data_IF_669330347289
#
_entry.id   IF_669330347289
#
_cell.length_a   1.000
_cell.length_b   1.000
_cell.length_c   1.000
_cell.angle_alpha   90.00
_cell.angle_beta   90.00
_cell.angle_gamma   90.00
#
_symmetry.space_group_name_H-M   'P 1'
#
loop_
_entity.id
_entity.type
_entity.pdbx_description
1 polymer ?
#
# COMPACT_ATOMS: atom_id res chain seq x y z
N UNK A 1 -24.05 1.28 0.99
CA UNK A 1 -23.40 0.60 1.76
C UNK A 1 -22.13 1.71 2.00
N UNK A 2 -21.85 2.63 2.96
CA UNK A 2 -20.85 3.37 3.47
C UNK A 2 -19.48 2.48 3.32
N UNK A 3 -18.86 3.24 1.96
CA UNK A 3 -17.32 2.22 1.96
C UNK A 3 -16.35 3.20 2.80
N UNK A 4 -15.66 2.36 3.51
CA UNK A 4 -14.32 2.44 4.29
C UNK A 4 -12.99 1.94 4.27
N UNK A 5 -13.21 1.16 3.08
CA UNK A 5 -11.76 -0.09 3.03
C UNK A 5 -10.92 0.96 1.98
N UNK A 6 -10.93 2.16 1.43
CA UNK A 6 -10.25 2.65 0.38
C UNK A 6 -8.73 2.00 0.51
N UNK A 7 -8.15 1.48 1.63
CA UNK A 7 -6.59 1.25 1.65
C UNK A 7 -6.51 0.06 1.29
N UNK A 8 -7.80 -1.18 0.51
CA UNK A 8 -7.81 -2.33 0.43
C UNK A 8 -7.63 -1.60 -1.23
N UNK A 9 -8.88 -1.32 -1.34
CA UNK A 9 -9.11 -0.50 -3.09
C UNK A 9 -9.91 0.27 -2.95
N UNK A 10 -9.64 1.17 -4.19
CA UNK A 10 -10.38 2.29 -4.30
C UNK A 10 -11.44 1.81 -5.42
N UNK A 11 -13.03 2.79 -5.55
CA UNK A 11 -13.69 2.23 -6.95
C UNK A 11 -13.35 3.29 -8.01
N UNK A 12 -13.00 3.03 -9.30
CA UNK A 12 -12.76 3.78 -10.23
C UNK A 12 -13.53 5.11 -10.17
N UNK A 13 -12.95 6.11 -10.57
CA UNK A 13 -13.57 7.25 -10.79
C UNK A 13 -14.28 7.17 -12.42
N UNK A 14 -15.34 7.73 -12.90
CA UNK A 14 -16.02 7.87 -14.03
C UNK A 14 -15.02 8.18 -14.89
N UNK A 15 -14.60 9.44 -14.89
CA UNK A 15 -13.65 10.30 -15.85
C UNK A 15 -12.14 8.88 -16.55
N UNK A 16 -11.64 7.97 -14.92
CA UNK A 16 -10.75 7.28 -15.47
C UNK A 16 -11.57 6.04 -16.47
N UNK A 17 -12.58 5.50 -16.13
CA UNK A 17 -13.35 4.50 -16.92
C UNK A 17 -13.42 5.26 -17.99
N UNK A 18 -14.24 6.32 -18.65
CA UNK A 18 -14.41 6.88 -19.69
C UNK A 18 -12.87 6.99 -20.83
N UNK A 19 -11.44 7.14 -19.97
CA UNK A 19 -10.49 7.22 -20.93
C UNK A 19 -10.30 5.82 -21.19
N UNK A 20 -10.63 4.60 -20.34
CA UNK A 20 -10.56 3.53 -20.77
C UNK A 20 -11.08 2.82 -22.03
N UNK A 21 -12.46 3.36 -22.02
CA UNK A 21 -13.68 2.47 -23.20
C UNK A 21 -13.08 2.54 -24.17
N UNK A 22 -12.23 3.50 -24.53
CA UNK A 22 -11.94 3.36 -26.25
C UNK A 22 -11.16 2.31 -26.39
N UNK A 23 -10.33 1.54 -25.65
CA UNK A 23 -9.32 0.72 -25.87
C UNK A 23 -9.83 -0.60 -25.23
N UNK A 24 -10.87 -0.64 -24.79
CA UNK A 24 -11.70 -2.02 -24.99
C UNK A 24 -12.81 -2.00 -26.37
N UNK A 25 -13.19 -1.31 -27.00
CA UNK A 25 -13.96 -1.35 -27.91
C UNK A 25 -13.15 -1.12 -29.27
N UNK A 26 -12.82 0.29 -29.70
CA UNK A 26 -12.19 0.69 -31.26
C UNK A 26 -10.62 0.20 -31.20
N UNK A 27 -10.23 0.62 -29.81
CA UNK A 27 -8.59 0.43 -29.65
C UNK A 27 -8.01 -0.62 -29.31
N UNK A 28 -8.78 -2.10 -29.38
CA UNK A 28 -8.04 -3.03 -29.35
C UNK A 28 -6.69 -3.63 -29.82
N UNK A 29 -6.06 -2.63 -30.72
CA UNK A 29 -4.98 -2.68 -31.56
C UNK A 29 -3.65 -3.20 -30.75
N UNK A 30 -2.88 -3.98 -31.12
CA UNK A 30 -1.50 -4.32 -30.42
C UNK A 30 -0.60 -2.93 -30.47
N UNK A 31 -0.22 -2.52 -29.85
CA UNK A 31 1.20 -0.98 -30.18
C UNK A 31 2.53 -1.76 -30.09
N UNK A 32 2.84 -2.73 -30.34
CA UNK A 32 4.22 -3.33 -30.81
C UNK A 32 4.00 -3.63 -32.87
N UNK A 33 2.60 -3.16 -32.98
CA UNK A 33 2.84 -3.55 -34.72
C UNK A 33 2.99 -2.40 -35.19
N UNK A 34 3.20 -1.72 -36.62
CA UNK A 34 3.36 -1.10 -37.54
C UNK A 34 2.22 0.13 -38.02
N UNK A 35 0.82 -0.97 -37.91
CA UNK A 35 -0.02 -0.06 -38.72
C UNK A 35 -0.75 1.07 -37.88
N UNK A 36 -1.85 1.78 -38.43
CA UNK A 36 -2.14 3.08 -38.13
C UNK A 36 -2.84 3.25 -36.55
N UNK A 37 -3.34 2.06 -36.32
CA UNK A 37 -4.33 1.56 -34.81
C UNK A 37 -3.19 1.11 -33.61
N UNK A 38 -2.05 0.44 -34.14
CA UNK A 38 -1.02 0.15 -33.13
C UNK A 38 -0.21 1.50 -32.76
N UNK A 39 0.01 2.28 -33.62
CA UNK A 39 0.66 3.88 -33.56
C UNK A 39 0.13 4.44 -32.06
N UNK A 40 -1.33 4.53 -32.24
CA UNK A 40 -2.45 5.32 -31.55
C UNK A 40 -2.35 4.76 -30.26
N UNK A 41 -2.19 3.43 -30.05
CA UNK A 41 -1.89 2.68 -28.76
C UNK A 41 -1.11 2.72 -27.99
N UNK A 42 0.03 2.80 -28.90
CA UNK A 42 1.46 3.14 -28.46
C UNK A 42 1.45 4.80 -27.96
N UNK A 43 1.15 5.73 -28.45
CA UNK A 43 0.85 7.16 -28.31
C UNK A 43 0.05 7.33 -26.80
N UNK A 44 -1.09 6.57 -26.86
CA UNK A 44 -2.14 6.39 -25.63
C UNK A 44 -1.03 5.76 -23.99
N UNK A 45 -0.61 4.58 -24.05
CA UNK A 45 1.00 4.19 -23.53
C UNK A 45 1.72 5.22 -23.13
N UNK A 46 2.69 6.13 -23.84
CA UNK A 46 3.15 7.06 -23.84
C UNK A 46 2.58 7.93 -23.00
N UNK A 47 1.82 8.62 -23.39
CA UNK A 47 0.79 9.66 -22.58
C UNK A 47 0.47 9.37 -21.31
N UNK A 48 0.28 8.13 -21.20
CA UNK A 48 -0.39 7.71 -19.70
C UNK A 48 1.23 7.42 -18.68
N UNK A 49 2.41 6.82 -19.48
CA UNK A 49 3.71 7.07 -18.99
C UNK A 49 4.18 8.48 -18.40
N UNK A 50 3.66 10.05 -19.52
CA UNK A 50 4.14 10.86 -18.56
C UNK A 50 3.50 11.48 -17.59
N UNK A 51 1.92 11.29 -17.35
CA UNK A 51 1.09 11.26 -16.39
C UNK A 51 1.44 10.39 -14.88
N UNK A 52 1.99 9.26 -15.57
CA UNK A 52 2.22 8.90 -14.39
C UNK A 52 4.06 9.32 -13.53
N UNK A 53 4.45 9.70 -14.35
CA UNK A 53 5.84 9.89 -14.35
C UNK A 53 5.59 11.25 -13.48
N UNK A 54 4.80 12.44 -13.80
CA UNK A 54 4.22 13.39 -13.44
C UNK A 54 3.55 13.67 -11.93
N UNK A 55 3.52 11.63 -11.32
CA UNK A 55 2.29 12.33 -10.31
C UNK A 55 3.69 11.90 -9.04
N UNK A 56 4.69 11.28 -10.39
CA UNK A 56 6.22 11.13 -8.21
C UNK A 56 6.84 11.72 -8.89
N UNK A 57 7.43 12.88 -9.58
CA UNK A 57 8.63 13.91 -10.56
C UNK A 57 9.66 13.19 -11.09
N UNK A 58 9.08 12.00 -11.70
CA UNK A 58 10.16 11.51 -12.39
C UNK A 58 10.12 11.02 -13.88
N UNK A 59 11.37 11.06 -14.31
CA UNK A 59 11.04 10.91 -16.57
C UNK A 59 10.15 9.91 -16.45
N UNK A 60 9.41 10.44 -18.06
CA UNK A 60 8.63 8.96 -18.87
C UNK A 60 9.43 7.72 -19.30
N UNK A 61 10.73 7.88 -19.27
CA UNK A 61 11.81 6.64 -19.12
C UNK A 61 12.12 5.79 -17.87
N UNK A 62 11.83 6.21 -16.74
CA UNK A 62 12.06 5.93 -15.73
C UNK A 62 10.61 4.86 -14.81
N UNK A 63 9.75 4.91 -15.75
CA UNK A 63 8.34 4.27 -15.44
C UNK A 63 8.33 2.95 -16.37
N UNK A 64 8.00 2.00 -15.73
CA UNK A 64 8.04 0.53 -16.42
C UNK A 64 6.47 0.05 -15.97
N UNK A 65 5.29 -0.29 -16.76
CA UNK A 65 4.25 -0.48 -16.39
C UNK A 65 4.52 -2.09 -16.09
N UNK A 66 3.17 -2.86 -14.96
CA UNK A 66 3.34 -3.78 -14.68
C UNK A 66 1.81 -4.46 -14.13
N UNK A 67 1.61 -5.62 -13.99
CA UNK A 67 0.05 -5.77 -13.22
C UNK A 67 -0.96 -5.15 -12.31
N UNK A 68 0.36 -4.40 -11.40
CA UNK A 68 -0.18 -3.92 -10.21
C UNK A 68 1.04 -3.96 -9.51
N UNK A 69 1.13 -3.31 -7.87
CA UNK A 69 2.34 -2.92 -7.11
C UNK A 69 2.93 -4.05 -6.39
N UNK A 70 2.00 -5.78 -6.51
CA UNK A 70 3.11 -7.27 -6.36
C UNK A 70 3.66 -7.27 -7.09
N UNK A 71 4.00 -7.49 -8.74
CA UNK A 71 4.68 -7.28 -9.72
C UNK A 71 5.78 -6.23 -9.26
N UNK A 72 5.31 -5.44 -9.33
CA UNK A 72 6.60 -4.06 -9.04
C UNK A 72 7.83 -4.23 -8.06
N UNK A 73 6.88 -4.44 -6.63
CA UNK A 73 7.85 -5.03 -5.57
C UNK A 73 8.62 -5.92 -6.02
N UNK A 74 7.96 -7.33 -6.28
CA UNK A 74 8.80 -8.44 -6.65
C UNK A 74 10.18 -8.29 -7.67
N UNK A 75 9.83 -7.40 -8.65
CA UNK A 75 10.22 -7.06 -9.94
C UNK A 75 11.73 -6.47 -9.57
N UNK A 76 11.44 -5.03 -8.57
CA UNK A 76 12.59 -4.52 -8.16
C UNK A 76 13.29 -5.33 -7.09
N UNK A 77 12.64 -6.32 -6.09
CA UNK A 77 13.36 -7.24 -5.02
C UNK A 77 14.16 -7.98 -5.52
N UNK A 78 13.61 -8.63 -6.28
CA UNK A 78 14.04 -9.97 -7.43
C UNK A 78 15.39 -9.68 -8.13
N UNK A 79 15.81 -8.43 -8.42
CA UNK A 79 16.30 -7.67 -9.28
C UNK A 79 17.62 -7.05 -8.11
N UNK A 80 17.70 -6.63 -6.83
CA UNK A 80 18.39 -6.46 -6.05
C UNK A 80 18.86 -6.97 -5.64
N UNK A 81 18.21 -8.30 -5.26
CA UNK A 81 19.08 -9.32 -4.32
C UNK A 81 20.03 -9.95 -5.49
N UNK A 82 19.98 -9.95 -6.37
CA UNK A 82 20.63 -10.43 -7.97
C UNK A 82 21.75 -9.80 -7.61
N UNK A 83 21.88 -8.46 -7.68
CA UNK A 83 22.73 -7.60 -7.81
C UNK A 83 23.33 -7.11 -7.09
N UNK A 84 23.10 -7.61 -5.13
CA UNK A 84 24.23 -7.92 -4.49
C UNK A 84 24.82 -9.44 -3.81
N UNK A 85 23.99 -10.01 -4.77
CA UNK A 85 24.71 -11.46 -4.83
C UNK A 85 24.23 -12.13 -3.22
N UNK A 86 24.38 -13.60 -3.06
CA UNK A 86 23.59 -14.60 -2.27
C UNK A 86 25.06 -14.34 -1.22
N UNK A 87 26.17 -14.53 -1.35
CA UNK A 87 27.43 -14.48 -0.27
C UNK A 87 27.75 -13.59 0.41
N UNK A 88 27.47 -12.62 0.10
CA UNK A 88 27.89 -11.18 1.07
C UNK A 88 26.63 -10.28 1.04
N UNK A 89 25.97 -10.04 -0.03
CA UNK A 89 24.92 -9.17 -0.01
C UNK A 89 23.54 -9.66 1.18
N UNK A 90 23.58 -8.50 1.91
CA UNK A 90 22.48 -8.23 2.80
C UNK A 90 21.22 -7.25 2.74
N UNK A 91 20.03 -8.05 3.03
CA UNK A 91 18.74 -7.78 2.47
C UNK A 91 18.59 -6.83 4.09
N UNK A 92 18.09 -5.65 3.65
CA UNK A 92 17.26 -4.98 4.63
C UNK A 92 16.01 -4.65 4.32
N UNK A 93 14.80 -4.73 5.36
CA UNK A 93 13.73 -4.47 5.39
C UNK A 93 13.06 -4.09 6.51
N UNK A 94 12.07 -3.80 6.57
CA UNK A 94 11.34 -3.48 8.31
C UNK A 94 10.22 -4.74 8.63
N UNK A 95 9.73 -4.80 9.62
CA UNK A 95 8.68 -5.68 10.05
C UNK A 95 7.66 -5.48 9.94
N UNK A 96 7.00 -3.74 9.08
CA UNK A 96 5.68 -3.03 9.22
C UNK A 96 5.82 -3.84 7.40
N UNK A 97 5.98 -4.59 6.67
CA UNK A 97 5.99 -4.39 5.35
C UNK A 97 4.54 -4.74 4.84
N UNK A 98 4.65 -4.69 3.31
CA UNK A 98 3.46 -5.71 3.01
C UNK A 98 4.05 -6.72 2.42
N UNK A 99 3.12 -8.15 3.02
CA UNK A 99 3.53 -9.34 2.65
C UNK A 99 4.06 -9.42 0.98
N UNK A 100 3.72 -8.87 0.02
CA UNK A 100 4.46 -8.48 -1.07
C UNK A 100 6.47 -8.12 -0.99
N UNK A 101 6.75 -7.17 -0.03
CA UNK A 101 7.96 -7.52 0.61
C UNK A 101 8.79 -8.67 1.47
N UNK A 102 7.69 -8.49 2.27
CA UNK A 102 8.43 -9.62 3.36
C UNK A 102 8.86 -11.10 2.75
N UNK A 103 7.75 -11.94 1.72
CA UNK A 103 7.88 -13.04 1.44
C UNK A 103 9.03 -13.28 0.82
N UNK A 104 9.35 -12.20 -0.49
CA UNK A 104 10.09 -12.39 -1.12
C UNK A 104 11.43 -12.51 -0.23
N UNK A 105 11.51 -11.20 0.77
CA UNK A 105 12.64 -11.03 1.56
C UNK A 105 12.95 -12.53 2.46
N UNK A 106 11.78 -13.35 3.06
CA UNK A 106 11.87 -14.76 3.40
C UNK A 106 12.48 -15.46 2.64
N UNK A 107 12.34 -15.91 1.71
CA UNK A 107 12.31 -16.42 0.85
C UNK A 107 13.84 -16.17 0.26
N UNK A 108 14.42 -14.92 -0.48
CA UNK A 108 15.94 -14.64 -0.09
C UNK A 108 17.02 -15.45 0.95
N UNK A 109 16.27 -15.17 2.27
CA UNK A 109 17.14 -15.66 3.69
C UNK A 109 16.86 -17.06 3.59
N UNK A 110 16.04 -17.98 3.25
CA UNK A 110 15.65 -19.41 2.87
C UNK A 110 16.86 -19.82 2.18
N UNK A 111 17.59 -18.70 0.87
CA UNK A 111 18.35 -19.49 -0.17
C UNK A 111 20.00 -18.59 0.29
N UNK A 112 19.77 -18.37 1.23
CA UNK A 112 21.10 -17.87 2.57
C UNK A 112 21.52 -16.40 2.44
N UNK A 113 20.76 -15.21 1.93
CA UNK A 113 20.63 -13.87 1.73
C UNK A 113 20.70 -13.57 3.46
N UNK A 114 21.82 -12.87 4.05
CA UNK A 114 21.33 -11.97 5.42
C UNK A 114 20.30 -11.23 4.99
N UNK A 115 19.30 -11.65 6.31
CA UNK A 115 17.91 -10.38 6.33
C UNK A 115 18.15 -9.76 7.36
N UNK A 116 18.07 -8.68 7.11
CA UNK A 116 17.92 -7.60 8.52
C UNK A 116 16.33 -6.84 8.59
N UNK A 117 15.85 -7.21 9.60
CA UNK A 117 13.80 -6.66 9.86
C UNK A 117 14.12 -5.70 10.93
N UNK A 118 13.90 -4.45 10.45
CA UNK A 118 14.29 -3.36 11.39
C UNK A 118 12.71 -3.45 12.38
N UNK A 119 12.59 -2.54 13.67
CA UNK A 119 11.89 -2.36 13.97
C UNK A 119 10.92 -1.58 13.71
N UNK A 120 9.88 -1.44 14.59
CA UNK A 120 9.15 0.38 14.50
C UNK A 120 9.32 0.55 16.05
N UNK A 121 8.75 2.17 16.48
CA UNK A 121 8.48 2.54 17.92
C UNK A 121 6.59 1.81 18.24
N UNK A 122 6.60 2.05 19.24
CA UNK A 122 4.89 2.26 19.97
C UNK A 122 4.00 2.78 18.57
N UNK A 123 4.41 3.68 18.18
CA UNK A 123 3.65 4.65 16.94
C UNK A 123 3.52 3.88 15.72
N UNK A 124 4.32 3.28 15.44
CA UNK A 124 4.61 2.49 14.18
C UNK A 124 5.37 2.89 13.32
N UNK A 125 6.29 3.97 13.21
CA UNK A 125 7.38 4.93 13.17
C UNK A 125 9.05 3.51 13.11
N UNK A 126 9.57 3.54 11.58
CA UNK A 126 10.71 3.30 11.68
C UNK A 126 11.62 3.39 12.93
N UNK A 127 12.52 2.36 13.12
CA UNK A 127 13.76 2.65 14.46
C UNK A 127 14.48 3.22 13.20
N UNK A 128 15.45 4.33 13.35
CA UNK A 128 15.85 4.90 12.45
C UNK A 128 17.75 4.50 12.95
N UNK A 129 17.96 3.85 14.30
CA UNK A 129 18.85 3.69 14.80
C UNK A 129 19.46 2.22 14.62
N UNK A 130 18.20 1.08 14.59
CA UNK A 130 18.36 -0.12 14.15
C UNK A 130 18.72 0.05 12.90
N UNK A 131 17.87 0.61 11.92
CA UNK A 131 18.23 0.68 10.52
C UNK A 131 19.54 1.05 10.31
N UNK A 132 20.14 2.44 10.56
CA UNK A 132 21.19 2.77 10.58
C UNK A 132 22.36 1.74 11.15
N UNK A 133 22.29 0.91 12.22
CA UNK A 133 23.11 -0.64 12.43
C UNK A 133 23.06 -1.76 11.21
N UNK A 134 22.07 -1.33 10.96
CA UNK A 134 21.91 -2.83 9.88
C UNK A 134 22.14 -2.84 8.22
N UNK A 135 22.34 -1.18 8.20
CA UNK A 135 22.90 -0.59 6.71
C UNK A 135 24.52 -0.54 7.29
N UNK A 136 25.31 0.13 7.68
CA UNK A 136 26.17 -0.50 8.33
C UNK A 136 27.16 -1.37 8.26
N UNK A 137 26.71 -2.27 8.84
CA UNK A 137 26.49 -4.11 9.09
C UNK A 137 26.80 -4.70 7.29
N UNK A 138 26.19 -3.93 6.28
CA UNK A 138 25.96 -3.99 4.76
C UNK A 138 26.86 -3.49 3.90
N UNK A 139 28.05 -2.54 4.79
CA UNK A 139 28.32 -1.63 3.81
C UNK A 139 29.69 -2.56 3.38
N UNK A 140 30.03 -3.25 3.74
CA UNK A 140 31.26 -4.20 2.96
C UNK A 140 31.23 -5.33 2.14
N UNK A 141 29.73 -5.60 2.54
CA UNK A 141 29.63 -7.04 1.33
C UNK A 141 28.93 -6.32 0.30
N UNK A 142 28.27 -5.27 0.66
CA UNK A 142 26.80 -5.26 -0.33
C UNK A 142 25.66 -4.87 -0.27
N UNK A 143 24.34 -4.86 0.12
CA UNK A 143 23.26 -4.47 0.06
C UNK A 143 22.62 -3.43 -0.39
N UNK A 144 20.82 -4.02 -0.21
CA UNK A 144 19.73 -2.99 -0.47
C UNK A 144 18.80 -3.09 0.62
N UNK A 145 18.14 -2.23 0.74
CA UNK A 145 17.28 -1.75 1.82
C UNK A 145 15.39 -1.55 0.70
N UNK A 146 14.83 -2.02 1.65
CA UNK A 146 13.08 -1.98 0.81
C UNK A 146 12.24 -1.30 2.26
N UNK A 147 11.99 -0.28 2.05
CA UNK A 147 10.89 0.26 3.33
C UNK A 147 9.67 0.70 2.53
N UNK A 148 8.81 0.89 3.14
CA UNK A 148 7.56 1.07 2.38
C UNK A 148 7.30 2.49 2.94
N UNK A 149 6.58 3.51 2.27
CA UNK A 149 6.31 4.65 2.49
C UNK A 149 5.44 4.95 3.55
N UNK A 150 4.65 4.33 3.23
CA UNK A 150 3.33 4.90 4.17
C UNK A 150 2.63 2.82 4.40
N UNK A 151 2.27 2.77 5.87
CA UNK A 151 2.10 1.56 6.30
C UNK A 151 0.36 1.50 5.70
N UNK A 152 -0.01 0.23 4.64
CA UNK A 152 -1.50 0.14 4.77
C UNK A 152 -2.62 -0.13 5.63
N UNK A 153 -1.82 -0.43 6.69
CA UNK A 153 -2.74 -0.90 7.82
C UNK A 153 -3.09 0.26 8.86
N UNK A 154 -2.32 1.18 9.52
CA UNK A 154 -2.27 1.75 10.27
C UNK A 154 -2.03 3.69 9.42
N UNK A 155 -1.69 3.77 8.51
CA UNK A 155 -1.54 4.89 7.74
C UNK A 155 -0.39 5.39 8.24
N UNK A 156 0.68 5.12 9.39
CA UNK A 156 1.54 5.91 9.76
C UNK A 156 2.48 6.26 8.16
N UNK A 157 3.40 7.47 8.13
CA UNK A 157 4.27 7.87 6.84
C UNK A 157 5.83 7.32 7.83
N UNK A 158 6.38 6.94 6.94
CA UNK A 158 7.52 6.49 7.34
C UNK A 158 8.95 7.16 7.17
N UNK A 159 9.49 7.84 7.54
CA UNK A 159 10.56 8.78 7.38
C UNK A 159 12.31 8.22 6.30
N UNK A 160 11.70 8.30 4.77
CA UNK A 160 12.09 7.45 4.04
C UNK A 160 13.30 8.39 3.34
N UNK A 161 12.70 9.76 3.78
CA UNK A 161 14.18 11.00 3.28
C UNK A 161 15.70 10.29 3.95
N UNK A 162 15.55 10.38 5.44
CA UNK A 162 16.40 9.71 6.48
C UNK A 162 16.58 8.20 5.99
N UNK A 163 16.03 7.36 5.83
CA UNK A 163 16.63 6.62 5.70
C UNK A 163 16.80 5.43 4.31
N UNK A 164 16.50 6.42 3.48
CA UNK A 164 17.49 6.21 2.27
C UNK A 164 18.55 7.27 1.96
N UNK A 165 18.38 8.23 2.65
CA UNK A 165 19.69 8.74 2.86
C UNK A 165 21.04 7.97 3.55
N UNK A 166 20.87 7.00 4.77
CA UNK A 166 21.15 5.96 5.87
C UNK A 166 21.65 5.31 4.66
N UNK A 167 21.06 4.85 4.07
CA UNK A 167 21.08 3.38 2.51
C UNK A 167 22.70 4.14 1.75
N UNK A 168 21.87 4.87 1.51
CA UNK A 168 22.93 5.54 0.41
C UNK A 168 24.41 5.89 1.07
N UNK A 169 24.87 7.00 2.15
CA UNK A 169 25.63 6.78 2.72
C UNK A 169 26.57 5.66 2.82
N UNK A 170 25.95 4.32 2.94
CA UNK A 170 26.66 3.33 3.44
C UNK A 170 26.89 2.33 2.10
N UNK A 171 26.07 3.31 0.62
CA UNK A 171 26.52 2.99 -0.47
C UNK A 171 25.41 1.21 -1.02
N UNK A 172 24.23 1.06 -0.19
CA UNK A 172 23.04 0.68 -0.53
C UNK A 172 22.11 1.24 -1.55
N UNK A 173 21.63 -0.15 -2.39
CA UNK A 173 20.41 0.51 -3.31
C UNK A 173 19.10 0.67 -2.41
N UNK A 174 18.45 1.68 -2.66
CA UNK A 174 16.89 1.53 -2.03
C UNK A 174 15.60 1.32 -2.55
N UNK A 175 14.73 0.40 -2.40
CA UNK A 175 13.48 0.30 -3.10
C UNK A 175 12.57 0.95 -2.03
N UNK A 176 11.40 1.66 -2.20
CA UNK A 176 10.22 1.88 -1.49
C UNK A 176 9.05 1.36 -2.14
N UNK A 177 8.01 0.89 -1.09
CA UNK A 177 6.90 0.12 -1.37
C UNK A 177 5.88 1.88 -1.71
N UNK A 178 5.51 2.47 -2.18
CA UNK A 178 4.65 3.46 -2.04
C UNK A 178 3.37 3.48 -2.61
N UNK A 179 2.79 2.45 -2.03
CA UNK A 179 1.54 1.93 -3.04
C UNK A 179 -0.05 2.79 -1.66
N UNK A 180 0.71 2.92 -0.76
CA UNK A 180 0.10 3.67 -0.44
C UNK A 180 0.02 5.15 0.28
N UNK A 181 1.22 5.67 -0.62
CA UNK A 181 1.32 6.66 -0.30
C UNK A 181 0.76 7.68 -1.78
N UNK A 182 1.43 7.16 -3.49
CA UNK A 182 1.18 7.95 -3.98
C UNK A 182 0.02 8.22 -4.13
N UNK A 183 -0.79 9.71 -4.37
CA UNK A 183 -1.87 9.65 -4.77
C UNK A 183 -2.69 10.29 -3.91
N UNK A 184 -2.16 10.53 -2.83
CA UNK A 184 -2.52 10.51 -1.17
C UNK A 184 -1.84 11.77 -0.17
N UNK A 185 -0.34 11.76 -0.81
CA UNK A 185 0.44 12.44 -0.20
C UNK A 185 1.72 12.93 -1.28
N UNK A 186 2.23 13.98 -1.10
CA UNK A 186 3.08 14.17 -2.05
C UNK A 186 4.40 13.01 -2.02
N UNK A 187 4.60 12.90 -3.04
CA UNK A 187 5.57 11.40 -3.54
C UNK A 187 6.59 12.52 -4.64
N UNK A 188 7.88 12.53 -3.90
CA UNK A 188 8.66 12.98 -5.54
C UNK A 188 10.48 12.14 -5.12
N UNK A 189 10.67 11.39 -6.32
CA UNK A 189 11.55 10.71 -6.60
C UNK A 189 12.52 11.43 -6.58
N UNK A 190 12.83 13.11 -6.94
CA UNK A 190 13.86 13.73 -7.01
C UNK A 190 14.02 14.64 -5.69
N UNK A 191 12.92 14.65 -4.80
CA UNK A 191 13.86 14.70 -3.74
C UNK A 191 14.35 14.15 -2.68
N UNK A 192 13.27 12.60 -2.75
CA UNK A 192 13.41 10.87 -2.21
C UNK A 192 13.97 10.44 -2.65
N UNK A 193 15.42 10.61 -2.63
CA UNK A 193 16.45 10.07 -4.26
C UNK A 193 16.21 7.96 -4.29
N UNK A 194 15.37 7.76 -3.97
CA UNK A 194 15.33 6.39 -4.23
C UNK A 194 15.84 5.37 -5.67
N UNK A 195 15.95 4.45 -5.76
CA UNK A 195 17.08 3.77 -7.06
C UNK A 195 15.16 3.40 -7.43
N UNK A 196 14.50 2.48 -6.75
CA UNK A 196 12.96 1.87 -7.21
C UNK A 196 12.01 2.41 -6.35
N UNK A 197 11.10 2.38 -6.62
CA UNK A 197 9.30 2.48 -6.40
C UNK A 197 8.41 2.11 -6.95
N UNK A 198 7.60 1.21 -6.20
CA UNK A 198 6.49 0.83 -6.17
C UNK A 198 5.21 1.31 -6.11
N UNK A 199 4.44 1.43 -7.53
CA UNK A 199 2.82 2.09 -7.19
C UNK A 199 1.82 1.28 -7.29
N UNK A 200 0.60 1.21 -7.65
CA UNK A 200 -0.57 0.66 -7.68
C UNK A 200 -1.73 1.47 -7.85
N UNK A 201 -2.60 1.49 -9.22
CA UNK A 201 -3.50 1.94 -9.68
C UNK A 201 -4.49 2.17 -9.16
N UNK A 202 -4.92 0.73 -8.54
CA UNK A 202 -6.25 0.75 -7.79
C UNK A 202 -6.24 1.24 -6.21
N UNK A 203 -5.03 2.29 -5.73
CA UNK A 203 -5.03 2.48 -4.34
C UNK A 203 -5.14 3.86 -4.74
N UNK A 204 -5.46 4.90 -5.62
CA UNK A 204 -6.23 6.19 -5.85
C UNK A 204 -6.70 6.16 -7.42
N UNK A 205 -8.16 5.15 -7.18
CA UNK A 205 -9.00 5.57 -8.00
C UNK A 205 -8.60 5.15 -9.80
N UNK A 206 -7.52 4.27 -9.83
CA UNK A 206 -7.40 3.78 -10.82
C UNK A 206 -7.75 2.28 -11.06
N UNK A 207 -7.41 1.21 -12.00
CA UNK A 207 -8.27 0.52 -12.46
C UNK A 207 -7.12 -1.27 -11.68
N UNK A 208 -8.27 -2.30 -11.46
CA UNK A 208 -7.01 -3.17 -10.94
C UNK A 208 -6.55 -3.47 -11.72
N UNK A 209 -4.72 -4.35 -11.81
CA UNK A 209 -4.76 -4.95 -12.65
C UNK A 209 -3.69 -4.59 -13.52
N UNK A 210 -3.07 -3.08 -13.19
CA UNK A 210 -2.27 -2.31 -13.60
C UNK A 210 -1.29 -1.55 -12.40
N UNK A 211 -0.27 -1.37 -12.62
CA UNK A 211 0.50 -0.69 -11.13
C UNK A 211 1.96 -0.15 -12.49
N UNK A 212 2.91 0.46 -12.14
CA UNK A 212 4.29 0.99 -12.07
C UNK A 212 5.43 0.60 -11.16
N UNK A 213 6.60 0.54 -11.57
CA UNK A 213 7.50 0.26 -11.10
C UNK A 213 8.48 1.53 -11.64
N UNK A 214 9.00 2.27 -10.89
CA UNK A 214 10.07 3.39 -11.17
C UNK A 214 11.57 2.90 -10.76
N UNK A 215 12.11 3.38 -11.80
CA UNK A 215 13.87 2.54 -12.26
C UNK A 215 14.13 3.27 -12.19
N UNK A 216 15.06 4.44 -11.31
CA UNK A 216 16.45 5.53 -11.20
C UNK A 216 16.79 5.57 -12.17
N UNK A 217 17.19 6.54 -13.39
CA UNK A 217 17.92 6.60 -14.66
C UNK A 217 18.89 6.28 -14.33
N UNK A 218 20.56 5.37 -14.96
CA UNK A 218 21.33 4.79 -14.72
C UNK A 218 21.37 3.65 -13.65
N UNK A 219 20.12 3.36 -12.95
CA UNK A 219 20.05 1.90 -12.27
C UNK A 219 19.87 1.35 -13.35
N UNK A 220 20.91 -0.22 -13.13
CA UNK A 220 21.23 -1.60 -14.14
C UNK A 220 19.40 -2.51 -13.42
N UNK A 221 19.09 -2.78 -14.47
CA UNK A 221 17.71 -3.39 -14.19
C UNK A 221 17.71 -5.16 -14.86
N UNK A 222 16.74 -5.96 -14.22
CA UNK A 222 16.52 -7.22 -15.45
C UNK A 222 15.17 -7.59 -14.71
N UNK A 223 14.58 -7.88 -16.22
CA UNK A 223 13.39 -8.41 -15.83
C UNK A 223 13.01 -9.12 -15.09
N UNK A 224 11.78 -9.08 -14.17
CA UNK A 224 11.00 -10.45 -13.62
C UNK A 224 10.72 -10.94 -14.72
N UNK A 225 9.91 -10.67 -15.62
CA UNK A 225 9.46 -11.39 -16.73
C UNK A 225 9.82 -11.15 -18.07
N UNK A 226 10.52 -12.30 -18.51
CA UNK A 226 11.21 -12.19 -20.12
C UNK A 226 10.27 -12.91 -21.03
N UNK A 227 10.35 -12.16 -22.37
CA UNK A 227 9.27 -12.10 -23.38
C UNK A 227 10.30 -11.42 -24.80
N UNK A 228 9.09 -11.08 -25.20
CA UNK A 228 9.53 -10.06 -26.18
C UNK A 228 9.60 -8.54 -26.40
N UNK A 229 10.49 -8.58 -25.50
CA UNK A 229 11.03 -7.04 -25.44
C UNK A 229 10.00 -5.78 -24.95
N UNK A 230 8.79 -6.27 -24.39
CA UNK A 230 7.95 -4.96 -24.26
C UNK A 230 8.47 -4.11 -22.88
N UNK A 231 8.28 -2.94 -23.12
CA UNK A 231 8.39 -1.71 -21.81
C UNK A 231 10.21 -1.58 -22.15
N UNK A 232 10.58 -1.93 -23.09
CA UNK A 232 12.17 -1.31 -23.26
C UNK A 232 13.28 -2.80 -22.74
N UNK A 233 12.43 -3.78 -23.51
CA UNK A 233 13.55 -5.10 -22.17
C UNK A 233 13.11 -5.27 -20.90
N UNK A 234 12.30 -4.24 -20.29
CA UNK A 234 11.92 -4.52 -18.43
C UNK A 234 11.30 -5.08 -18.29
N UNK A 235 9.90 -5.51 -18.88
CA UNK A 235 8.36 -5.97 -18.59
C UNK A 235 8.34 -6.52 -20.03
N UNK A 236 8.65 -7.86 -20.15
CA UNK A 236 7.63 -8.59 -21.40
C UNK A 236 6.14 -8.92 -21.60
N UNK A 237 5.34 -8.70 -22.31
CA UNK A 237 4.19 -9.26 -22.71
C UNK A 237 3.54 -8.31 -22.85
N UNK A 238 2.62 -8.07 -23.97
CA UNK A 238 1.59 -7.37 -25.16
C UNK A 238 1.10 -6.21 -23.72
N UNK A 239 1.21 -5.39 -24.01
CA UNK A 239 0.52 -3.53 -23.04
C UNK A 239 -0.83 -3.95 -22.62
N UNK A 240 -1.08 -3.70 -21.20
CA UNK A 240 -2.76 -3.73 -21.11
C UNK A 240 -2.81 -2.16 -21.52
N UNK A 241 -3.62 -1.70 -22.98
CA UNK A 241 -3.46 -0.77 -23.26
C UNK A 241 -4.28 0.64 -22.34
N UNK A 242 -6.02 -0.50 -22.36
CA UNK A 242 -7.09 0.17 -21.15
C UNK A 242 -6.74 0.64 -19.48
N UNK A 243 -5.46 -0.35 -19.53
CA UNK A 243 -5.65 -0.50 -18.21
C UNK A 243 -4.45 0.54 -18.02
N UNK A 244 -3.53 0.59 -18.30
CA UNK A 244 -2.23 1.61 -18.51
C UNK A 244 -2.84 3.01 -18.66
N UNK A 245 -3.49 3.38 -19.40
CA UNK A 245 -4.24 4.97 -19.92
C UNK A 245 -5.30 5.21 -18.63
N UNK A 246 -6.05 4.16 -18.21
CA UNK A 246 -6.40 4.20 -16.73
C UNK A 246 -5.75 4.92 -15.86
N UNK A 247 -4.73 4.27 -15.24
CA UNK A 247 -3.66 4.38 -14.75
C UNK A 247 -3.34 5.85 -14.87
N UNK A 248 -2.92 6.17 -15.93
CA UNK A 248 -2.21 7.58 -16.72
C UNK A 248 -3.37 8.50 -16.05
N UNK A 249 -4.56 8.19 -16.64
CA UNK A 249 -5.78 9.39 -15.74
C UNK A 249 -6.21 9.14 -14.28
N UNK A 250 -6.18 8.11 -13.83
CA UNK A 250 -5.80 8.30 -12.18
C UNK A 250 -4.80 9.41 -11.72
N UNK A 251 -3.96 8.92 -12.27
CA UNK A 251 -2.39 9.83 -12.00
C UNK A 251 -2.36 11.18 -12.06
N UNK A 252 -3.02 11.44 -13.26
CA UNK A 252 -3.57 13.10 -13.61
C UNK A 252 -4.43 13.52 -12.55
N UNK A 253 -5.24 13.03 -12.73
CA UNK A 253 -6.23 13.67 -11.42
C UNK A 253 -6.10 13.28 -9.53
N UNK A 254 -5.33 12.52 -9.42
CA UNK A 254 -4.73 12.60 -8.04
C UNK A 254 -3.20 13.51 -8.01
N UNK A 255 -2.89 13.71 -8.96
CA UNK A 255 -1.98 14.94 -8.95
C UNK A 255 -2.52 16.70 -8.95
N UNK A 256 -3.61 16.50 -9.31
CA UNK A 256 -4.16 18.12 -9.53
C UNK A 256 -5.18 18.10 -8.05
N UNK A 257 -4.93 16.99 -7.26
CA UNK A 257 -6.13 17.18 -5.86
C UNK A 257 -5.78 17.26 -4.59
N UNK A 258 -6.05 17.79 -3.72
CA UNK A 258 -5.36 17.92 -1.90
C UNK A 258 -6.57 17.09 -1.88
N UNK A 259 -6.01 16.15 -0.41
CA UNK A 259 -6.44 15.41 0.13
C UNK A 259 -7.02 15.93 1.84
N UNK A 260 -6.74 16.96 1.78
CA UNK A 260 -7.29 17.81 2.83
C UNK A 260 -8.82 17.64 3.17
N UNK A 261 -9.76 17.70 2.67
CA UNK A 261 -11.10 17.38 2.81
C UNK A 261 -11.22 15.96 3.15
N UNK A 262 -10.37 14.79 2.60
CA UNK A 262 -10.95 13.22 3.31
C UNK A 262 -9.63 13.29 4.69
N UNK A 263 -8.69 14.37 4.94
CA UNK A 263 -8.17 14.30 6.22
C UNK A 263 -9.57 14.91 7.08
N UNK A 264 -10.30 15.84 6.57
CA UNK A 264 -11.20 16.73 7.46
C UNK A 264 -12.53 15.42 8.21
N UNK A 265 -12.73 14.26 6.98
CA UNK A 265 -13.90 13.73 7.44
C UNK A 265 -13.22 12.57 8.11
N UNK A 266 -12.10 12.15 8.04
CA UNK A 266 -11.34 11.05 8.92
C UNK A 266 -11.37 11.66 10.36
N UNK A 267 -10.95 12.90 10.31
CA UNK A 267 -10.71 13.80 12.09
C UNK A 267 -12.53 13.67 12.44
N UNK A 268 -12.96 14.41 11.53
CA UNK A 268 -14.35 14.06 12.16
C UNK A 268 -14.93 13.02 12.47
N UNK A 269 -14.73 11.84 11.83
CA UNK A 269 -15.43 10.21 12.10
C UNK A 269 -14.08 9.81 13.44
N UNK A 270 -12.80 9.72 13.35
CA UNK A 270 -12.61 9.78 15.07
C UNK A 270 -12.46 10.67 16.07
N UNK A 271 -13.03 11.81 15.76
CA UNK A 271 -13.58 12.99 16.89
C UNK A 271 -15.03 11.98 17.41
N UNK A 272 -15.93 11.74 16.72
CA UNK A 272 -17.14 11.14 16.98
C UNK A 272 -16.79 10.00 17.75
N UNK A 273 -16.35 9.16 17.20
CA UNK A 273 -15.89 7.56 17.74
C UNK A 273 -15.00 7.64 19.00
N UNK A 274 -14.24 8.37 19.17
CA UNK A 274 -13.39 8.76 20.62
C UNK A 274 -14.12 9.16 21.65
N UNK A 275 -15.01 10.03 21.24
CA UNK A 275 -15.61 11.07 22.25
C UNK A 275 -16.70 9.67 22.70
N UNK A 276 -18.00 8.81 21.79
CA UNK A 276 -18.83 8.51 22.29
C UNK A 276 -18.63 7.12 22.49
N UNK A 277 -17.55 6.40 22.34
CA UNK A 277 -17.23 5.12 22.67
C UNK A 277 -16.09 4.45 23.63
N UNK A 278 -16.80 4.40 24.73
CA UNK A 278 -15.49 4.68 25.91
C UNK A 278 -14.37 3.17 25.72
N UNK A 279 -13.00 3.69 26.00
CA UNK A 279 -12.31 2.35 25.87
C UNK A 279 -12.13 2.06 23.88
N UNK A 280 -11.97 3.20 23.29
CA UNK A 280 -11.80 3.68 22.10
C UNK A 280 -10.68 3.89 21.67
N UNK A 281 -9.45 3.66 21.48
CA UNK A 281 -8.60 4.55 21.28
C UNK A 281 -7.56 4.16 19.68
N UNK A 282 -7.16 5.39 18.95
CA UNK A 282 -6.47 5.67 17.81
C UNK A 282 -4.86 5.12 18.15
N UNK A 283 -4.65 4.35 16.63
CA UNK A 283 -3.33 3.79 17.13
C UNK A 283 -2.12 4.65 15.85
N UNK A 284 -1.14 4.50 15.90
CA UNK A 284 -0.21 5.09 15.13
C UNK A 284 0.14 6.22 15.16
N UNK A 285 1.52 6.63 14.33
CA UNK A 285 1.69 8.43 14.84
C UNK A 285 0.60 9.20 14.35
N UNK A 286 0.14 10.14 15.32
CA UNK A 286 -0.83 11.09 14.48
C UNK A 286 -0.55 12.17 13.42
N UNK A 287 0.47 12.92 13.69
CA UNK A 287 1.47 13.96 13.21
C UNK A 287 2.20 12.86 11.88
N UNK A 288 2.30 11.90 11.37
CA UNK A 288 3.22 11.12 10.37
C UNK A 288 1.87 10.11 10.08
N UNK A 289 0.65 10.63 9.57
CA UNK A 289 0.03 9.45 9.32
C UNK A 289 -1.11 10.24 7.90
N UNK A 290 -1.33 9.27 7.01
CA UNK A 290 -1.96 9.60 5.73
C UNK A 290 -3.25 9.97 6.23
N UNK A 291 -3.61 10.67 5.53
CA UNK A 291 -4.69 12.13 5.50
C UNK A 291 -6.44 11.00 5.46
N UNK A 292 -6.50 9.70 4.76
CA UNK A 292 -7.24 9.29 4.57
C UNK A 292 -7.36 7.64 5.63
N UNK A 293 -6.33 7.16 6.38
CA UNK A 293 -6.44 6.11 7.47
C UNK A 293 -6.41 6.75 8.72
N UNK A 294 -8.09 5.69 9.32
CA UNK A 294 -7.59 5.77 11.03
C UNK A 294 -7.82 3.86 11.13
N UNK A 295 -7.04 3.89 12.09
CA UNK A 295 -6.77 2.45 13.16
C UNK A 295 -6.95 2.55 14.39
N UNK A 296 -7.83 1.87 14.68
CA UNK A 296 -8.17 2.05 15.99
C UNK A 296 -9.26 1.12 16.57
N UNK A 297 -8.83 0.76 17.76
CA UNK A 297 -9.21 -0.01 18.85
C UNK A 297 -9.97 -0.13 19.43
N UNK A 298 -10.79 -0.95 19.98
CA UNK A 298 -11.93 -1.08 20.55
C UNK A 298 -11.71 -2.25 22.32
N UNK A 299 -11.36 -2.01 23.45
CA UNK A 299 -12.03 -2.63 24.35
C UNK A 299 -12.90 -4.03 24.48
N UNK A 300 -12.80 -4.70 24.84
CA UNK A 300 -13.34 -5.93 25.41
C UNK A 300 -14.20 -5.95 23.78
N UNK A 301 -13.98 -6.00 22.50
CA UNK A 301 -14.58 -6.34 21.53
C UNK A 301 -13.65 -7.20 20.51
N UNK A 302 -14.23 -7.86 19.62
CA UNK A 302 -13.60 -8.94 18.53
C UNK A 302 -13.69 -8.05 17.91
N UNK A 303 -12.54 -8.01 16.85
CA UNK A 303 -13.32 -7.12 15.55
C UNK A 303 -13.50 -8.13 14.52
N UNK A 304 -13.39 -9.46 14.11
CA UNK A 304 -14.09 -10.12 13.59
C UNK A 304 -15.57 -10.11 13.61
N UNK A 305 -16.14 -9.96 14.98
CA UNK A 305 -17.49 -9.39 15.19
C UNK A 305 -17.90 -8.19 15.16
N UNK A 306 -17.17 -7.30 15.17
CA UNK A 306 -17.51 -5.81 14.87
C UNK A 306 -17.64 -5.68 13.23
N UNK A 307 -16.50 -6.22 12.67
CA UNK A 307 -16.72 -6.22 11.01
C UNK A 307 -18.33 -6.82 10.85
N UNK A 308 -18.96 -8.31 11.12
CA UNK A 308 -20.17 -8.40 10.67
C UNK A 308 -21.38 -7.83 11.32
N UNK A 309 -20.98 -7.53 12.47
CA UNK A 309 -22.40 -6.45 12.45
C UNK A 309 -22.01 -4.77 11.81
N UNK A 310 -21.01 -4.43 11.53
CA UNK A 310 -20.92 -2.94 10.14
C UNK A 310 -21.40 -3.84 9.19
N UNK A 311 -21.18 -4.88 8.60
CA UNK A 311 -21.23 -5.22 7.15
C UNK A 311 -22.81 -5.09 7.68
N UNK A 312 -23.86 -5.72 8.09
CA UNK A 312 -25.23 -5.97 8.28
C UNK A 312 -25.89 -4.45 8.47
N UNK A 313 -25.49 -3.28 9.10
CA UNK A 313 -25.61 -2.30 9.23
C UNK A 313 -25.05 -1.62 7.93
N UNK A 314 -24.64 -1.72 7.08
CA UNK A 314 -24.01 -1.57 5.63
C UNK A 314 -23.08 -0.38 5.60
N UNK A 315 -21.97 -1.16 6.34
CA UNK A 315 -20.50 -0.41 6.73
C UNK A 315 -19.35 -0.95 6.30
N UNK A 316 -18.87 -1.16 4.73
CA UNK A 316 -17.64 -2.00 4.88
C UNK A 316 -15.97 -1.29 5.31
N UNK A 317 -15.36 -1.92 6.33
CA UNK A 317 -14.31 -1.56 6.85
C UNK A 317 -12.79 -2.84 6.70
N UNK A 318 -11.71 -3.33 7.75
CA UNK A 318 -10.64 -4.17 7.50
C UNK A 318 -11.10 -4.01 9.23
N UNK A 319 -10.09 -5.13 9.57
CA UNK A 319 -9.59 -5.74 11.28
C UNK A 319 -8.18 -5.50 10.51
N UNK A 320 -7.02 -5.46 10.17
CA UNK A 320 -5.98 -5.38 9.57
C UNK A 320 -5.88 -5.60 8.05
N UNK A 321 -4.63 -5.69 7.68
CA UNK A 321 -4.14 -6.54 6.44
C UNK A 321 -5.09 -7.92 6.23
N UNK A 322 -5.93 -7.30 4.55
CA UNK A 322 -6.95 -8.04 4.13
C UNK A 322 -6.68 -9.38 4.23
N UNK A 323 -6.31 -10.61 4.25
CA UNK A 323 -5.78 -11.80 3.92
C UNK A 323 -5.87 -12.49 5.18
N UNK A 324 -7.12 -12.51 5.83
CA UNK A 324 -7.35 -13.61 6.87
C UNK A 324 -8.45 -14.78 6.50
N UNK A 325 -7.80 -15.29 5.86
CA UNK A 325 -8.37 -17.02 5.74
C UNK A 325 -7.77 -17.80 6.62
N UNK A 326 -8.56 -17.93 7.56
CA UNK A 326 -8.83 -19.25 8.27
C UNK A 326 -7.96 -19.67 9.50
N UNK A 327 -6.74 -18.49 10.12
CA UNK A 327 -6.40 -18.45 11.27
C UNK A 327 -6.43 -17.12 11.67
N UNK A 328 -6.77 -16.57 12.73
CA UNK A 328 -6.76 -15.45 13.13
C UNK A 328 -5.72 -15.14 13.76
N UNK A 329 -4.52 -14.88 13.09
CA UNK A 329 -2.68 -14.85 14.33
C UNK A 329 -3.05 -13.05 13.77
N UNK A 330 -3.03 -12.38 14.71
CA UNK A 330 -2.57 -11.04 15.07
C UNK A 330 -1.54 -10.49 13.98
N UNK A 331 -2.26 -9.60 13.73
CA UNK A 331 -1.58 -8.78 12.38
C UNK A 331 0.03 -8.22 12.82
N UNK A 332 1.03 -8.62 12.08
CA UNK A 332 2.34 -8.35 12.33
C UNK A 332 2.94 -7.18 12.50
N UNK A 333 2.54 -6.20 12.01
CA UNK A 333 2.41 -4.72 11.81
C UNK A 333 2.06 -4.37 13.26
N UNK A 334 1.19 -5.12 13.95
CA UNK A 334 0.59 -4.55 15.72
C UNK A 334 1.37 -4.99 16.17
N UNK A 335 2.01 -6.64 16.50
CA UNK A 335 2.53 -6.88 17.35
C UNK A 335 4.41 -6.08 17.01
N UNK A 336 4.24 -6.00 15.69
CA UNK A 336 5.76 -4.58 15.85
C UNK A 336 5.62 -3.79 16.75
N UNK A 337 4.97 -3.06 16.69
CA UNK A 337 3.95 -1.49 17.37
C UNK A 337 4.37 -2.38 19.36
N UNK A 338 3.94 -3.39 19.22
CA UNK A 338 4.34 -3.50 20.82
C UNK A 338 2.67 -4.15 21.28
N UNK A 339 1.88 -3.94 20.72
CA UNK A 339 0.64 -4.69 21.00
C UNK A 339 0.30 -5.92 21.67
N UNK A 340 -0.50 -5.88 22.71
CA UNK A 340 -0.67 -7.10 23.23
C UNK A 340 -1.79 -7.49 22.46
N UNK A 341 -2.12 -9.12 22.27
CA UNK A 341 -2.88 -10.01 21.55
C UNK A 341 -4.61 -9.46 21.72
N UNK A 342 -4.58 -8.84 22.59
CA UNK A 342 -6.42 -8.31 22.75
C UNK A 342 -6.41 -7.07 22.43
N UNK A 343 -5.26 -6.26 22.23
CA UNK A 343 -5.33 -5.25 21.37
C UNK A 343 -5.71 -5.53 20.15
N UNK A 344 -4.78 -6.48 19.46
CA UNK A 344 -4.38 -6.48 17.72
C UNK A 344 -5.72 -7.21 17.60
N UNK A 345 -6.41 -7.97 17.99
CA UNK A 345 -7.71 -8.25 18.14
C UNK A 345 -9.14 -7.41 17.71
N UNK A 346 -8.45 -6.44 18.34
CA UNK A 346 -9.76 -5.68 18.80
C UNK A 346 -9.77 -4.20 17.96
N UNK A 347 -8.67 -4.33 16.84
CA UNK A 347 -8.63 -3.18 16.37
C UNK A 347 -9.34 -3.00 14.73
N UNK A 348 -9.52 -2.18 14.21
CA UNK A 348 -10.20 -1.87 12.91
C UNK A 348 -9.34 -0.71 11.75
N UNK A 349 -9.05 -1.29 11.04
CA UNK A 349 -8.94 0.13 10.06
C UNK A 349 -10.02 0.28 9.14
N UNK A 350 -10.23 2.08 9.11
CA UNK A 350 -11.29 2.79 7.82
C UNK A 350 -10.15 3.58 7.11
N UNK A 351 -10.33 3.31 5.90
CA UNK A 351 -9.75 3.79 4.76
C UNK A 351 -10.96 5.04 3.97
N UNK A 352 -11.13 6.23 4.25
CA UNK A 352 -11.27 7.03 3.33
C UNK A 352 -11.19 7.25 1.95
N UNK A 353 -11.85 7.88 1.19
CA UNK A 353 -12.14 7.99 -0.24
C UNK A 353 -12.20 9.54 -0.33
N UNK A 354 -11.87 10.32 -1.83
CA UNK A 354 -12.15 11.49 -1.93
C UNK A 354 -14.02 11.59 -2.38
N UNK A 355 -14.24 10.18 -2.43
CA UNK A 355 -16.37 9.75 -2.72
C UNK A 355 -16.83 10.25 -1.56
N UNK A 356 -16.15 9.77 0.03
CA UNK A 356 -17.27 9.93 0.82
C UNK A 356 -17.30 11.35 1.17
N UNK A 357 -18.68 11.60 2.10
CA UNK A 357 -19.36 12.47 2.38
C UNK A 357 -19.07 12.79 4.04
N UNK A 358 -19.61 13.99 4.83
CA UNK A 358 -19.88 13.99 6.15
C UNK A 358 -21.04 13.01 6.70
N UNK A 359 -21.70 12.84 6.09
CA UNK A 359 -23.02 12.41 6.73
C UNK A 359 -22.97 10.89 6.71
N UNK A 360 -22.25 10.09 5.67
CA UNK A 360 -21.73 8.95 5.60
C UNK A 360 -20.73 8.07 7.08
N UNK A 361 -19.63 9.71 7.41
CA UNK A 361 -18.88 9.39 8.30
C UNK A 361 -20.00 9.73 9.64
N UNK A 362 -20.84 10.15 9.85
CA UNK A 362 -21.55 9.99 11.30
C UNK A 362 -22.64 9.04 11.11
N UNK A 363 -23.11 8.46 10.36
CA UNK A 363 -23.45 7.20 9.94
C UNK A 363 -23.24 6.08 10.45
N UNK A 364 -21.96 6.09 9.85
CA UNK A 364 -20.70 4.96 10.13
C UNK A 364 -20.54 4.98 11.99
N UNK A 365 -20.15 6.09 12.33
CA UNK A 365 -19.32 6.47 13.25
C UNK A 365 -20.77 5.95 15.21
N UNK A 366 -22.10 5.56 14.38
CA UNK A 366 -23.35 5.67 15.19
C UNK A 366 -23.39 4.01 14.45
N UNK A 367 -23.15 3.64 13.50
CA UNK A 367 -23.16 1.91 13.54
C UNK A 367 -22.48 1.34 14.12
N UNK A 368 -21.37 2.15 13.96
CA UNK A 368 -19.86 1.38 14.40
C UNK A 368 -20.37 1.32 16.47
N UNK A 369 -20.56 2.60 16.75
CA UNK A 369 -21.08 2.46 18.53
C UNK A 369 -22.51 1.58 18.71
N UNK A 370 -23.15 1.47 17.76
CA UNK A 370 -24.63 0.26 17.99
C UNK A 370 -23.70 -0.96 17.83
N UNK A 371 -22.92 -1.34 17.28
CA UNK A 371 -21.65 -2.64 16.95
C UNK A 371 -21.13 -2.84 18.38
N UNK A 372 -20.04 -2.05 18.85
CA UNK A 372 -19.60 -2.00 20.17
C UNK A 372 -20.28 -2.14 21.20
N UNK A 373 -21.51 -1.27 21.39
CA UNK A 373 -22.54 -1.89 23.05
C UNK A 373 -23.34 -3.49 22.77
N UNK A 374 -23.37 -3.49 21.06
CA UNK A 374 -24.25 -4.95 21.20
C UNK A 374 -22.92 -6.23 21.57
N UNK A 375 -21.41 -5.78 20.83
CA UNK A 375 -21.09 -7.08 20.85
C UNK A 375 -20.71 -6.77 22.25
N UNK A 376 -20.20 -5.99 22.96
CA UNK A 376 -20.01 -5.44 24.83
C UNK A 376 -21.05 -6.64 25.85
N UNK A 377 -22.33 -6.22 24.86
CA UNK A 377 -23.22 -7.04 25.92
C UNK A 377 -23.40 -8.47 25.36
N UNK A 378 -22.77 -8.70 24.10
CA UNK A 378 -22.93 -10.84 24.14
C UNK A 378 -21.42 -10.79 24.76
N UNK A 379 -20.78 -10.23 24.71
CA UNK A 379 -19.50 -10.93 25.17
C UNK A 379 -18.78 -10.32 27.21
N UNK A 380 -19.90 -9.90 27.24
CA UNK A 380 -19.98 -9.22 28.75
C UNK A 380 -20.28 -9.86 29.99
N UNK A 381 -19.36 -10.34 30.54
CA UNK A 381 -19.36 -10.80 32.24
C UNK A 381 -20.27 -12.54 32.02
N UNK A 382 -18.86 -13.90 31.46
CA UNK A 382 -19.53 -15.20 32.32
C UNK A 382 -20.25 -15.96 31.53
N UNK A 383 -21.14 -15.47 30.04
CA UNK A 383 -21.16 -16.51 29.21
C UNK A 383 -20.14 -17.69 28.68
N UNK A 384 -20.37 -18.85 28.84
CA UNK A 384 -19.45 -19.58 28.36
C UNK A 384 -19.67 -19.92 27.30
N UNK A 385 -19.06 -20.93 25.96
CA UNK A 385 -19.11 -21.08 24.84
C UNK A 385 -20.59 -21.12 24.06
N UNK A 386 -20.69 -20.27 22.79
CA UNK A 386 -22.00 -20.25 22.39
C UNK A 386 -22.07 -21.41 21.68
N UNK A 387 -23.02 -22.22 22.28
CA UNK A 387 -23.23 -23.65 21.79
C UNK A 387 -23.96 -23.58 20.83
N UNK A 388 -23.63 -23.44 19.87
CA UNK A 388 -24.50 -23.46 18.15
C UNK A 388 -24.85 -25.36 18.07
N UNK A 389 -26.41 -25.32 18.41
CA UNK A 389 -27.28 -25.89 17.93
C UNK A 389 -27.27 -26.17 16.73
N UNK A 390 -26.80 -27.58 15.75
CA UNK A 390 -26.66 -27.81 14.41
C UNK A 390 -28.01 -28.91 14.63
N UNK A 391 -28.87 -28.64 13.22
CA UNK A 391 -30.09 -29.04 13.48
C UNK A 391 -29.72 -30.65 12.72
#
# INVERSE_FOLDING_TARGET
MIYLDANATTPLLPEVLDSMLPWLREGFHNPNASYRGAKAARQAIDTAREQVAALIGAEPDEIVFTSGGTESTNAALKWLARLVGRKTGKAITTAIEHSAVLKPCETFSDVGYPLARCGVNVLGRLDLDEFRTACEAAKDGGGFASVMWANNETGVIQPITEACAIAKENGLAFHTDAIQAVGKIPVNVREVPVDFLSLSGHKFHGPKGVGALYIRSGCRFEPLLRGGGQEKDRRSGTENTAAIVGLGKAAELAKGRSMESVRELRDSFESIVLREISGSEANGDPAHRLPNTSHLSFEQCEAAGLLILLDDLGVACSAGSACMTGKQQPSHVQKAMGFSDAKAKSSLRFGFSILNSRSEMEAAAAALKKSVEKLRRVQGFGVGPVTVYTP
#
